data_IF_821931953279
#
_entry.id   IF_821931953279
#
_cell.length_a   1.000
_cell.length_b   1.000
_cell.length_c   1.000
_cell.angle_alpha   90.00
_cell.angle_beta   90.00
_cell.angle_gamma   90.00
#
_symmetry.space_group_name_H-M   'P 1'
#
loop_
_entity.id
_entity.type
_entity.pdbx_description
1 polymer ?
#
# COMPACT_ATOMS: atom_id res chain seq x y z
N UNK A 1 -17.84 -51.69 0.97
CA UNK A 1 -18.17 -50.56 0.10
C UNK A 1 -17.70 -49.58 0.42
N UNK A 2 -16.58 -48.89 0.24
CA UNK A 2 -15.99 -48.21 0.75
C UNK A 2 -16.78 -46.33 0.29
N UNK A 3 -17.12 -45.57 1.48
CA UNK A 3 -17.62 -44.63 1.11
C UNK A 3 -16.67 -43.34 0.72
N UNK A 4 -17.45 -42.53 -0.28
CA UNK A 4 -16.61 -41.58 -0.64
C UNK A 4 -16.07 -40.81 0.21
N UNK A 5 -14.98 -40.40 -0.36
CA UNK A 5 -14.00 -39.64 0.82
C UNK A 5 -14.47 -38.06 -0.06
N UNK A 6 -15.05 -37.40 0.91
CA UNK A 6 -15.95 -36.08 0.61
C UNK A 6 -14.21 -35.46 0.53
N UNK A 7 -13.39 -34.72 -0.63
CA UNK A 7 -12.69 -33.54 -0.64
C UNK A 7 -12.88 -32.55 -0.14
N UNK A 8 -12.71 -32.13 1.25
CA UNK A 8 -13.17 -30.95 1.55
C UNK A 8 -12.26 -30.02 0.87
N UNK A 9 -12.94 -28.96 0.21
CA UNK A 9 -12.90 -27.98 -0.35
C UNK A 9 -11.98 -26.94 0.26
N UNK A 10 -10.68 -26.84 -0.09
CA UNK A 10 -9.47 -25.89 1.19
C UNK A 10 -10.50 -24.85 1.38
N UNK A 11 -11.22 -24.46 2.35
CA UNK A 11 -11.77 -23.04 3.00
C UNK A 11 -10.25 -22.46 3.21
N UNK A 12 -9.61 -21.94 1.83
CA UNK A 12 -9.00 -20.63 2.60
C UNK A 12 -9.89 -19.24 2.36
N UNK A 13 -10.24 -19.12 3.38
CA UNK A 13 -10.29 -17.71 3.39
C UNK A 13 -9.60 -16.42 3.13
N UNK A 14 -9.68 -16.15 1.99
CA UNK A 14 -9.06 -15.34 1.38
C UNK A 14 -9.26 -14.31 2.10
N UNK A 15 -8.73 -14.22 3.05
CA UNK A 15 -9.46 -12.84 4.31
C UNK A 15 -8.65 -11.45 3.09
N UNK A 16 -10.34 -11.35 2.61
CA UNK A 16 -9.98 -10.05 1.34
C UNK A 16 -9.47 -8.75 2.27
N UNK A 17 -8.41 -8.21 2.06
CA UNK A 17 -7.87 -7.27 2.81
C UNK A 17 -9.02 -6.19 2.69
N UNK A 18 -9.28 -5.44 3.57
CA UNK A 18 -10.23 -4.04 3.63
C UNK A 18 -10.03 -3.43 2.69
N UNK A 19 -10.46 -2.89 1.80
CA UNK A 19 -9.99 -1.44 0.84
C UNK A 19 -9.32 -0.65 1.58
N UNK A 20 -8.27 -0.55 1.07
CA UNK A 20 -6.99 0.54 2.00
C UNK A 20 -7.32 2.03 1.25
N UNK A 21 -8.27 2.24 2.08
CA UNK A 21 -8.19 4.19 2.09
C UNK A 21 -7.51 4.81 2.00
N UNK A 22 -7.19 5.35 1.24
CA UNK A 22 -6.19 6.49 1.28
C UNK A 22 -6.43 7.70 0.75
N UNK A 23 -5.95 8.75 1.20
CA UNK A 23 -6.26 10.33 1.18
C UNK A 23 -6.16 10.36 0.14
N UNK A 24 -6.47 11.04 -1.55
CA UNK A 24 -6.17 11.46 -2.33
C UNK A 24 -5.68 12.87 -2.64
N UNK A 25 -5.95 13.82 -1.68
CA UNK A 25 -4.86 14.69 -1.34
C UNK A 25 -3.78 14.40 -1.52
N UNK A 26 -3.09 13.53 -0.37
CA UNK A 26 -1.94 13.02 -0.24
C UNK A 26 -1.50 12.99 -1.27
N UNK A 27 -1.94 11.70 -1.37
CA UNK A 27 -1.39 10.92 -3.32
C UNK A 27 -1.03 11.86 -4.28
N UNK A 28 -2.09 12.56 -4.47
CA UNK A 28 -1.25 13.71 -5.54
C UNK A 28 -0.22 14.48 -4.90
N UNK A 29 -0.37 15.18 -4.00
CA UNK A 29 1.05 15.93 -3.40
C UNK A 29 2.31 15.21 -3.52
N UNK A 30 2.20 13.88 -3.06
CA UNK A 30 3.25 13.28 -3.14
C UNK A 30 3.71 13.09 -4.45
N UNK A 31 2.79 12.56 -5.43
CA UNK A 31 2.81 11.71 -6.83
C UNK A 31 3.67 13.46 -7.65
N UNK A 32 2.89 14.67 -7.74
CA UNK A 32 3.67 16.07 -8.08
C UNK A 32 5.03 16.02 -7.53
N UNK A 33 5.48 15.94 -6.36
CA UNK A 33 6.73 16.05 -5.96
C UNK A 33 8.03 15.12 -6.30
N UNK A 34 7.38 14.04 -6.58
CA UNK A 34 7.95 13.12 -7.50
C UNK A 34 8.56 13.25 -8.56
N UNK A 35 7.38 13.62 -9.76
CA UNK A 35 7.29 14.54 -10.59
C UNK A 35 8.20 15.29 -11.15
N UNK A 36 8.53 16.77 -9.78
CA UNK A 36 9.44 17.21 -10.02
C UNK A 36 10.78 16.88 -9.80
N UNK A 37 10.91 15.88 -9.31
CA UNK A 37 12.12 15.29 -8.60
C UNK A 37 12.57 15.35 -7.68
N UNK A 38 11.66 15.41 -6.48
CA UNK A 38 12.00 15.73 -5.58
C UNK A 38 12.12 13.94 -4.89
N UNK A 39 12.69 14.06 -3.65
CA UNK A 39 12.67 12.75 -3.18
C UNK A 39 11.90 12.97 -2.04
N UNK A 40 10.94 12.23 -1.74
CA UNK A 40 10.02 11.91 -0.64
C UNK A 40 9.97 11.03 0.23
N UNK A 41 9.47 11.36 1.51
CA UNK A 41 9.70 10.27 2.42
C UNK A 41 8.36 10.43 2.96
N UNK A 42 7.85 9.18 3.43
CA UNK A 42 6.48 9.45 3.98
C UNK A 42 6.86 8.76 5.59
N UNK A 43 6.61 9.31 6.84
CA UNK A 43 6.54 8.85 7.86
C UNK A 43 5.51 8.26 8.42
N UNK A 44 5.64 7.42 9.41
CA UNK A 44 4.74 6.87 10.04
C UNK A 44 3.31 7.50 11.19
N UNK A 45 3.72 8.81 10.70
CA UNK A 45 3.18 9.88 11.44
C UNK A 45 2.36 10.75 10.51
N UNK A 46 2.14 9.84 8.93
CA UNK A 46 1.65 10.64 8.11
C UNK A 46 2.09 11.82 7.86
N UNK A 47 3.59 12.83 8.04
CA UNK A 47 3.67 13.87 7.48
C UNK A 47 4.66 13.36 6.61
N UNK A 48 4.42 14.50 5.24
CA UNK A 48 5.63 13.95 4.43
C UNK A 48 6.69 14.92 4.53
N UNK A 49 7.88 14.71 3.89
CA UNK A 49 9.29 15.10 4.42
C UNK A 49 9.82 14.97 2.97
N UNK A 50 10.03 16.96 2.55
CA UNK A 50 10.88 16.56 0.95
C UNK A 50 12.91 17.07 1.48
N UNK A 51 13.26 16.00 1.11
CA UNK A 51 14.68 15.94 0.53
C UNK A 51 15.45 16.96 0.00
N UNK A 52 16.26 18.33 0.44
CA UNK A 52 16.90 19.14 -0.85
C UNK A 52 17.86 18.94 -0.10
N UNK A 53 18.97 18.32 -1.35
CA UNK A 53 20.45 18.24 -1.38
C UNK A 53 21.15 19.36 -1.98
N UNK A 54 21.90 20.05 -1.01
CA UNK A 54 22.64 21.27 -1.28
C UNK A 54 23.78 20.65 -2.17
N UNK A 55 24.61 20.99 -2.78
CA UNK A 55 25.70 20.95 -3.16
C UNK A 55 26.78 22.45 -3.38
N UNK A 56 27.60 21.87 -2.18
CA UNK A 56 28.50 22.51 -2.15
C UNK A 56 29.53 23.50 -3.39
#
# INVERSE_FOLDING_TARGET
MMDASANRFPSSSRKSDPPKVVNLGFYRIKKTLREEGFEVVEKADGKITLVLRVKD
#
